data_IF_913899862831
#
_entry.id   IF_913899862831
#
_cell.length_a   1.000
_cell.length_b   1.000
_cell.length_c   1.000
_cell.angle_alpha   90.00
_cell.angle_beta   90.00
_cell.angle_gamma   90.00
#
_symmetry.space_group_name_H-M   'P 1'
#
loop_
_entity.id
_entity.type
_entity.pdbx_description
1 polymer ?
#
# COMPACT_ATOMS: atom_id res chain seq x y z
N UNK A 1 20.71 -9.19 -1.31
CA UNK A 1 19.14 -9.58 -1.80
C UNK A 1 18.29 -8.11 -1.39
N UNK A 2 18.12 -7.82 -2.22
CA UNK A 2 17.49 -6.28 -3.12
C UNK A 2 15.92 -6.56 -2.45
N UNK A 3 15.45 -6.27 -1.20
CA UNK A 3 14.12 -6.04 -1.35
C UNK A 3 13.69 -4.63 -1.66
N UNK A 4 13.14 -4.76 -3.07
CA UNK A 4 12.54 -3.91 -4.13
C UNK A 4 10.95 -4.30 -3.18
N UNK A 5 10.82 -2.35 -2.29
CA UNK A 5 9.57 -2.35 -2.00
C UNK A 5 8.80 -1.49 -3.16
N UNK A 6 8.26 -2.63 -3.97
CA UNK A 6 7.24 -2.21 -4.94
C UNK A 6 6.19 -1.73 -4.10
N UNK A 7 5.91 -0.05 -3.98
CA UNK A 7 4.61 0.33 -3.88
C UNK A 7 4.17 0.49 -5.13
N UNK A 8 2.82 -0.65 -5.30
CA UNK A 8 2.22 -0.21 -6.07
C UNK A 8 1.64 1.00 -6.14
N UNK A 9 0.99 1.94 -6.63
CA UNK A 9 -0.15 3.03 -6.33
C UNK A 9 -0.45 3.19 -7.88
N UNK A 10 -1.64 2.23 -8.67
CA UNK A 10 -2.27 2.90 -9.76
C UNK A 10 -3.65 4.26 -9.16
N UNK A 11 -3.27 5.04 -9.89
CA UNK A 11 -4.42 6.09 -9.47
C UNK A 11 -5.93 5.93 -9.19
N UNK A 12 -6.37 6.16 -7.94
CA UNK A 12 -7.57 6.29 -7.09
C UNK A 12 -7.61 5.31 -6.14
N UNK A 13 -6.87 5.77 -4.80
CA UNK A 13 -7.28 6.16 -3.93
C UNK A 13 -8.28 7.51 -3.55
N UNK A 14 -9.21 7.61 -2.96
CA UNK A 14 -10.05 8.67 -2.72
C UNK A 14 -8.74 9.42 -1.49
N UNK A 15 -7.49 10.25 -2.40
CA UNK A 15 -6.65 10.14 -1.54
C UNK A 15 -6.79 11.94 -1.49
N UNK A 16 -7.14 13.05 -0.85
CA UNK A 16 -7.50 13.96 -0.76
C UNK A 16 -5.85 14.45 -0.56
N UNK A 17 -4.78 14.58 -1.59
CA UNK A 17 -3.82 15.27 -1.60
C UNK A 17 -3.72 16.63 -0.36
N UNK A 18 -2.72 16.43 0.13
CA UNK A 18 -2.51 18.19 0.84
C UNK A 18 -1.51 18.80 0.36
N UNK A 19 -1.85 19.86 -0.19
CA UNK A 19 -1.67 20.56 -1.32
C UNK A 19 -0.16 21.11 -0.46
N UNK A 20 1.13 20.67 -1.22
CA UNK A 20 2.56 21.79 -0.65
C UNK A 20 3.07 20.29 0.47
N UNK A 21 2.65 19.84 0.79
CA UNK A 21 3.16 18.15 1.58
C UNK A 21 3.22 16.92 0.62
N UNK A 22 4.67 16.17 1.10
CA UNK A 22 4.97 15.43 0.15
C UNK A 22 5.88 14.22 0.79
N UNK A 23 6.01 13.26 0.62
CA UNK A 23 6.54 12.04 1.03
C UNK A 23 7.81 12.24 0.06
N UNK A 24 9.04 12.43 0.88
CA UNK A 24 10.84 12.20 -0.07
C UNK A 24 11.26 10.90 0.75
N UNK A 25 11.31 10.08 -0.22
CA UNK A 25 12.05 8.93 -0.07
C UNK A 25 13.60 8.77 -0.28
N UNK A 26 14.69 8.29 0.75
CA UNK A 26 16.07 8.25 0.01
C UNK A 26 17.15 7.21 -0.64
N UNK A 27 17.64 7.61 -1.22
CA UNK A 27 18.52 6.29 -2.23
C UNK A 27 19.07 5.39 -1.54
N UNK A 28 19.59 6.46 -0.33
CA UNK A 28 20.42 5.31 0.76
C UNK A 28 20.01 5.23 1.69
N UNK A 29 19.21 3.90 2.05
CA UNK A 29 18.42 3.28 2.59
C UNK A 29 19.22 2.64 4.61
N UNK A 30 20.15 3.02 4.37
CA UNK A 30 21.51 3.09 5.25
C UNK A 30 20.97 4.11 6.52
N UNK A 31 20.64 3.43 7.91
CA UNK A 31 20.59 4.41 9.34
C UNK A 31 21.20 5.55 9.42
N UNK A 32 22.49 5.46 9.18
CA UNK A 32 23.56 5.81 9.14
C UNK A 32 23.39 7.35 8.33
N UNK A 33 22.97 6.87 7.37
CA UNK A 33 22.90 8.49 6.15
C UNK A 33 21.60 9.40 6.65
N UNK A 34 20.80 8.65 7.26
CA UNK A 34 19.09 9.50 7.65
C UNK A 34 19.50 10.84 7.88
N UNK A 35 20.36 11.25 8.77
CA UNK A 35 20.47 12.64 9.00
C UNK A 35 20.88 13.66 8.43
N UNK A 36 22.39 12.85 7.23
CA UNK A 36 22.77 13.38 6.43
C UNK A 36 21.52 13.83 5.00
N UNK A 37 21.23 13.04 4.90
CA UNK A 37 19.77 12.95 3.75
C UNK A 37 19.13 13.56 4.33
N UNK A 38 18.66 14.29 4.79
CA UNK A 38 17.07 15.54 5.61
C UNK A 38 18.30 16.48 5.39
N UNK A 39 19.28 17.01 5.80
CA UNK A 39 20.04 17.95 6.07
C UNK A 39 20.16 18.72 4.85
N UNK A 40 20.75 17.88 3.45
CA UNK A 40 20.75 18.05 2.12
C UNK A 40 19.16 18.13 1.51
N UNK A 41 18.11 18.36 2.20
CA UNK A 41 16.54 18.74 2.17
C UNK A 41 16.54 19.88 2.68
N UNK A 42 17.12 20.08 3.40
CA UNK A 42 16.93 21.50 4.98
C UNK A 42 17.23 22.15 4.03
N UNK A 43 18.92 22.17 3.65
CA UNK A 43 19.28 22.92 2.83
C UNK A 43 19.08 23.51 1.71
N UNK A 44 18.02 22.98 0.56
CA UNK A 44 17.33 23.83 0.12
C UNK A 44 16.18 24.77 0.41
N UNK A 45 16.14 24.74 1.44
CA UNK A 45 14.78 25.27 2.28
C UNK A 45 15.46 27.05 2.36
N UNK A 46 15.71 27.85 1.02
CA UNK A 46 16.21 29.06 0.51
C UNK A 46 15.35 30.27 1.25
N UNK A 47 15.80 31.18 1.65
CA UNK A 47 14.84 32.25 2.47
C UNK A 47 13.80 32.41 3.22
N UNK A 48 13.48 33.30 3.74
CA UNK A 48 12.61 32.50 5.45
C UNK A 48 11.00 32.54 4.68
N UNK A 49 11.18 31.27 4.29
CA UNK A 49 10.08 30.54 3.57
C UNK A 49 9.54 29.86 4.96
N UNK A 50 8.43 30.67 5.76
CA UNK A 50 7.85 29.72 6.77
C UNK A 50 6.88 28.61 6.59
N UNK A 51 6.61 28.00 5.08
CA UNK A 51 6.11 27.17 4.46
C UNK A 51 6.72 25.61 4.75
N UNK A 52 8.29 25.90 4.48
CA UNK A 52 9.09 24.77 3.93
C UNK A 52 9.22 24.05 5.93
N UNK A 53 9.00 22.85 6.11
CA UNK A 53 9.03 22.33 7.16
C UNK A 53 9.15 20.76 7.15
N UNK A 54 10.16 19.89 7.49
CA UNK A 54 9.97 18.60 8.08
C UNK A 54 8.93 18.35 9.12
N UNK A 55 7.80 17.87 8.50
CA UNK A 55 6.92 16.83 9.57
C UNK A 55 6.96 16.16 10.28
N UNK A 56 7.34 15.28 9.43
CA UNK A 56 7.80 13.74 10.37
C UNK A 56 9.11 12.80 9.66
N UNK A 57 9.85 12.41 10.21
CA UNK A 57 10.66 11.21 10.22
C UNK A 57 10.25 9.75 10.21
N UNK A 58 10.95 9.49 9.07
CA UNK A 58 10.10 7.97 9.20
C UNK A 58 11.98 7.45 9.06
N UNK A 59 12.17 6.79 10.46
CA UNK A 59 13.55 6.47 10.48
C UNK A 59 13.38 4.61 10.92
N UNK A 60 12.07 4.07 10.78
CA UNK A 60 12.36 2.32 11.30
C UNK A 60 11.83 1.79 9.56
N UNK A 61 10.31 1.79 9.11
CA UNK A 61 10.55 1.03 7.84
C UNK A 61 11.01 1.53 6.63
N UNK A 62 10.48 2.94 6.50
CA UNK A 62 11.06 3.63 4.90
C UNK A 62 11.91 4.23 5.90
N UNK A 63 13.29 4.73 5.06
CA UNK A 63 14.14 5.78 4.94
C UNK A 63 13.72 7.10 4.26
N UNK A 64 13.04 7.97 4.35
CA UNK A 64 12.18 8.71 4.23
C UNK A 64 11.65 9.93 5.18
N UNK A 65 11.12 10.86 5.05
CA UNK A 65 10.26 12.10 5.38
C UNK A 65 8.89 12.74 4.89
N UNK A 66 8.11 12.78 5.91
CA UNK A 66 6.83 14.26 5.09
C UNK A 66 7.82 15.38 5.32
N UNK A 67 7.45 16.23 4.34
CA UNK A 67 7.83 17.70 4.59
C UNK A 67 6.96 18.39 3.35
N UNK A 68 6.60 19.74 4.36
CA UNK A 68 5.97 20.61 3.32
C UNK A 68 6.95 22.00 2.55
N UNK A 69 6.87 21.68 0.90
CA UNK A 69 7.43 22.55 0.28
C UNK A 69 6.82 23.48 -0.39
N UNK A 70 7.41 24.69 -0.81
CA UNK A 70 6.60 25.56 -1.90
C UNK A 70 7.14 24.64 -3.05
N UNK A 71 6.34 25.52 -4.62
CA UNK A 71 6.56 25.14 -5.74
C UNK A 71 8.37 25.08 -6.24
N UNK A 72 8.82 26.38 -5.58
CA UNK A 72 10.37 25.91 -5.90
C UNK A 72 11.32 25.23 -5.69
N UNK A 73 11.21 25.30 -3.84
CA UNK A 73 12.14 24.17 -2.85
C UNK A 73 11.62 22.70 -3.67
N UNK A 74 10.06 22.21 -4.50
CA UNK A 74 10.00 20.97 -4.56
C UNK A 74 11.21 20.77 -5.73
N UNK A 75 11.11 21.91 -6.82
CA UNK A 75 11.88 21.40 -7.79
C UNK A 75 13.24 21.43 -7.70
N UNK A 76 13.48 21.84 -6.32
CA UNK A 76 15.03 21.44 -5.74
C UNK A 76 14.86 20.66 -5.31
N UNK A 77 14.34 19.96 -4.43
CA UNK A 77 14.45 18.82 -3.85
C UNK A 77 14.59 17.55 -4.50
N UNK A 78 13.72 17.84 -5.68
CA UNK A 78 13.48 16.57 -6.83
C UNK A 78 14.73 16.38 -7.71
N UNK A 79 15.40 17.41 -7.60
CA UNK A 79 16.88 17.54 -8.07
C UNK A 79 18.04 16.88 -7.38
N UNK A 80 17.39 16.03 -6.04
CA UNK A 80 18.76 15.72 -4.95
C UNK A 80 19.15 14.79 -5.25
N UNK A 81 20.69 14.50 -5.40
CA UNK A 81 21.19 13.33 -5.91
C UNK A 81 20.60 11.99 -5.08
N UNK A 82 20.59 12.11 -3.38
CA UNK A 82 20.11 11.12 -2.61
C UNK A 82 18.27 11.33 -2.44
N UNK A 83 17.47 11.88 -3.56
CA UNK A 83 16.79 11.36 -3.11
C UNK A 83 15.87 10.43 -4.28
N UNK A 84 15.56 9.59 -4.00
CA UNK A 84 14.73 7.88 -4.92
C UNK A 84 13.65 8.76 -5.18
N UNK A 85 12.67 9.18 -4.64
CA UNK A 85 11.29 9.98 -5.27
C UNK A 85 10.48 10.85 -4.19
N UNK A 86 9.82 11.57 -4.86
CA UNK A 86 9.21 12.67 -4.51
C UNK A 86 7.60 12.51 -4.35
N UNK A 87 6.76 12.54 -3.62
CA UNK A 87 5.38 11.88 -3.74
C UNK A 87 4.73 13.04 -2.99
N UNK A 88 3.41 13.36 -3.41
CA UNK A 88 2.47 13.91 -2.86
C UNK A 88 1.92 13.55 -1.63
N UNK A 89 1.50 14.00 -0.26
CA UNK A 89 1.22 13.22 0.65
C UNK A 89 -0.42 13.30 1.00
N UNK A 90 -1.03 12.36 1.04
CA UNK A 90 -2.39 12.59 1.08
C UNK A 90 -3.38 11.96 2.18
N UNK A 91 -4.31 12.12 2.21
CA UNK A 91 -5.28 11.89 3.43
C UNK A 91 -6.20 10.71 3.08
N UNK A 92 -6.07 9.33 3.11
CA UNK A 92 -6.99 8.37 3.31
C UNK A 92 -7.88 8.12 4.13
N UNK A 93 -9.19 8.16 3.01
CA UNK A 93 -10.62 7.62 4.16
C UNK A 93 -10.50 6.38 3.77
N UNK A 94 -11.27 5.43 5.32
CA UNK A 94 -11.88 3.82 5.22
C UNK A 94 -13.14 4.32 5.03
N UNK A 95 -13.13 4.48 3.82
CA UNK A 95 -15.08 4.61 3.32
C UNK A 95 -15.56 3.69 2.95
N UNK A 96 -16.45 2.55 3.75
CA UNK A 96 -17.20 1.25 3.82
C UNK A 96 -16.50 0.13 5.16
N UNK A 97 -17.87 0.03 5.50
CA UNK A 97 -17.51 -0.69 6.51
C UNK A 97 -18.61 -2.27 6.74
N UNK A 98 -17.95 -3.35 7.17
CA UNK A 98 -18.74 -4.59 7.65
C UNK A 98 -18.51 -4.67 8.86
N UNK A 99 -19.68 -5.26 9.02
CA UNK A 99 -20.07 -5.41 10.19
C UNK A 99 -20.27 -6.86 10.31
N UNK A 100 -19.79 -7.43 11.52
CA UNK A 100 -20.03 -8.97 11.82
C UNK A 100 -18.90 -9.28 11.13
N UNK A 101 -17.62 -8.74 10.96
CA UNK A 101 -16.63 -9.32 10.48
C UNK A 101 -15.75 -10.53 10.81
N UNK A 102 -14.83 -11.15 10.67
CA UNK A 102 -13.76 -12.47 11.14
C UNK A 102 -12.72 -11.44 11.55
N UNK A 103 -12.42 -11.94 12.46
CA UNK A 103 -11.13 -11.02 13.32
C UNK A 103 -9.99 -10.82 12.40
N UNK A 104 -9.56 -11.65 11.48
CA UNK A 104 -8.81 -11.18 10.97
C UNK A 104 -8.69 -10.11 9.72
N UNK A 105 -9.59 -9.86 9.42
CA UNK A 105 -10.14 -8.22 8.54
C UNK A 105 -10.17 -7.60 9.73
N UNK A 106 -10.72 -7.72 10.67
CA UNK A 106 -10.86 -6.40 11.97
C UNK A 106 -9.07 -6.18 12.37
N UNK A 107 -8.45 -7.24 12.46
CA UNK A 107 -6.87 -7.14 12.87
C UNK A 107 -6.18 -6.36 12.11
N UNK A 108 -6.62 -6.66 10.71
CA UNK A 108 -5.73 -5.81 9.36
C UNK A 108 -6.17 -4.16 9.40
N UNK A 109 -7.36 -4.04 9.98
CA UNK A 109 -7.86 -2.60 9.21
C UNK A 109 -7.96 -1.61 10.20
N UNK A 110 -6.99 -2.05 11.66
CA UNK A 110 -6.75 -1.04 12.93
C UNK A 110 -5.54 -1.30 13.64
N UNK A 111 -4.89 -0.06 14.16
CA UNK A 111 -3.49 -0.16 14.54
C UNK A 111 -3.89 -0.62 15.95
N UNK A 112 -4.93 -0.18 16.75
CA UNK A 112 -5.35 -0.69 17.82
C UNK A 112 -5.46 -2.06 17.94
N UNK A 113 -5.32 -2.24 19.69
CA UNK A 113 -5.45 -3.65 19.46
C UNK A 113 -7.00 -3.92 19.91
N UNK A 114 -7.22 -5.81 19.11
CA UNK A 114 -8.78 -5.79 18.81
C UNK A 114 -9.31 -5.78 20.17
N UNK A 115 -10.72 -5.36 19.97
CA UNK A 115 -11.67 -5.83 21.23
C UNK A 115 -12.44 -6.90 21.72
N UNK A 116 -13.27 -6.92 21.90
CA UNK A 116 -14.04 -8.21 22.15
C UNK A 116 -15.23 -8.68 20.49
N UNK A 117 -15.27 -9.63 20.30
CA UNK A 117 -16.56 -9.86 18.77
C UNK A 117 -17.80 -8.69 19.18
N UNK A 118 -18.69 -8.73 18.60
CA UNK A 118 -18.58 -8.41 17.36
C UNK A 118 -17.48 -7.71 16.59
N UNK A 119 -16.62 -7.74 15.47
CA UNK A 119 -15.90 -7.65 15.06
C UNK A 119 -15.98 -6.38 13.70
N UNK A 120 -15.53 -4.93 13.61
CA UNK A 120 -16.16 -4.62 12.03
C UNK A 120 -14.62 -4.72 11.71
N UNK A 121 -14.94 -4.23 10.34
CA UNK A 121 -13.96 -4.30 9.30
C UNK A 121 -13.94 -2.91 8.24
N UNK A 122 -12.73 -1.97 9.31
CA UNK A 122 -12.73 -1.14 8.33
C UNK A 122 -11.54 -1.10 6.53
N UNK A 123 -12.45 -0.97 5.73
CA UNK A 123 -12.04 -0.89 4.46
C UNK A 123 -12.03 0.48 3.41
N UNK A 124 -11.49 0.69 2.58
CA UNK A 124 -11.61 1.63 1.18
C UNK A 124 -12.51 1.16 0.45
N UNK A 125 -13.39 1.86 -0.05
CA UNK A 125 -14.60 1.65 -1.20
C UNK A 125 -14.20 1.43 -2.31
N UNK A 126 -12.62 1.69 -2.69
CA UNK A 126 -12.16 0.94 -4.04
C UNK A 126 -12.40 -0.48 -3.40
N UNK A 127 -11.16 -0.69 -2.53
CA UNK A 127 -11.03 -1.90 -2.31
C UNK A 127 -10.04 -2.66 -3.24
N UNK A 128 -9.28 -2.11 -3.77
CA UNK A 128 -7.90 -2.52 -5.05
C UNK A 128 -8.97 -2.60 -6.60
N UNK A 129 -9.96 -1.72 -6.45
CA UNK A 129 -10.17 -1.59 -7.85
C UNK A 129 -9.31 -1.63 -8.92
N UNK A 130 -9.01 -2.12 -10.12
CA UNK A 130 -7.85 -1.54 -11.37
C UNK A 130 -6.48 -2.37 -10.70
N UNK A 131 -6.23 -3.22 -9.86
CA UNK A 131 -5.50 -3.55 -9.60
C UNK A 131 -5.63 -5.36 -9.57
N UNK A 132 -4.41 -5.84 -10.53
CA UNK A 132 -4.41 -7.26 -10.15
C UNK A 132 -3.40 -8.25 -9.62
N UNK A 133 -4.02 -8.96 -8.98
CA UNK A 133 -3.64 -9.74 -8.41
C UNK A 133 -3.29 -11.43 -8.60
N UNK A 134 -2.01 -11.76 -8.74
CA UNK A 134 -1.78 -12.96 -9.27
C UNK A 134 -1.44 -14.30 -8.39
N UNK A 135 -2.35 -15.32 -8.00
CA UNK A 135 -1.85 -16.11 -7.31
C UNK A 135 -1.41 -17.32 -7.81
N UNK A 136 -0.32 -18.32 -7.16
CA UNK A 136 0.03 -19.44 -7.81
C UNK A 136 0.20 -20.21 -6.92
N UNK A 137 -1.07 -21.13 -6.66
CA UNK A 137 -0.81 -22.18 -5.65
C UNK A 137 -1.17 -23.38 -6.16
N UNK A 138 -2.20 -24.21 -5.52
CA UNK A 138 -3.05 -25.45 -5.91
C UNK A 138 -3.82 -25.40 -6.88
N UNK A 139 -4.10 -24.34 -7.37
CA UNK A 139 -5.30 -24.19 -8.57
C UNK A 139 -5.96 -22.79 -7.40
N UNK A 140 -7.54 -22.58 -8.73
CA UNK A 140 -8.04 -21.93 -7.60
C UNK A 140 -10.16 -21.95 -8.34
N UNK A 141 -10.59 -22.29 -7.54
CA UNK A 141 -12.30 -22.22 -8.50
C UNK A 141 -12.87 -20.97 -8.79
N UNK A 142 -12.68 -20.97 -10.00
CA UNK A 142 -12.91 -19.52 -10.40
C UNK A 142 -14.62 -19.19 -10.70
N UNK A 143 -15.08 -20.45 -10.44
CA UNK A 143 -16.96 -20.61 -10.45
C UNK A 143 -17.40 -19.88 -9.59
N UNK A 144 -16.45 -20.45 -8.29
CA UNK A 144 -17.39 -19.61 -7.10
C UNK A 144 -17.36 -18.70 -6.74
N UNK A 145 -18.71 -18.37 -5.93
CA UNK A 145 -19.88 -18.03 -5.82
C UNK A 145 -19.05 -16.58 -5.37
N UNK A 146 -18.55 -16.04 -3.89
CA UNK A 146 -17.79 -15.60 -3.49
C UNK A 146 -16.55 -14.63 -3.95
N UNK A 147 -16.82 -14.94 -5.54
CA UNK A 147 -15.59 -13.72 -6.49
C UNK A 147 -16.52 -12.98 -7.41
N UNK A 148 -17.93 -13.17 -7.59
CA UNK A 148 -18.40 -12.45 -8.16
C UNK A 148 -17.91 -12.66 -10.34
N UNK A 149 -17.67 -13.93 -10.28
CA UNK A 149 -16.78 -13.31 -11.78
C UNK A 149 -15.53 -12.66 -12.02
N UNK A 150 -14.78 -12.29 -10.61
CA UNK A 150 -13.78 -11.65 -11.08
C UNK A 150 -12.51 -11.83 -11.52
N UNK A 151 -12.54 -13.48 -11.29
CA UNK A 151 -10.99 -14.44 -11.70
C UNK A 151 -11.06 -14.79 -13.06
N UNK A 152 -9.87 -14.68 -13.77
CA UNK A 152 -9.56 -15.54 -14.54
C UNK A 152 -8.56 -16.15 -14.37
N UNK A 153 -8.89 -17.60 -15.36
CA UNK A 153 -7.50 -18.30 -14.94
C UNK A 153 -6.31 -17.47 -15.97
N UNK A 154 -5.19 -18.18 -15.32
CA UNK A 154 -4.21 -17.46 -15.66
C UNK A 154 -3.34 -18.81 -16.57
N UNK A 155 -2.58 -19.29 -15.90
CA UNK A 155 -1.78 -21.10 -16.70
C UNK A 155 -1.87 -22.14 -15.29
N UNK A 156 -1.59 -23.39 -15.77
CA UNK A 156 -1.57 -24.40 -15.46
C UNK A 156 0.16 -24.79 -15.64
N UNK A 157 0.87 -24.86 -14.92
CA UNK A 157 2.16 -25.40 -14.63
C UNK A 157 2.77 -27.12 -14.30
N UNK A 158 1.77 -27.11 -13.12
CA UNK A 158 2.20 -28.16 -12.45
C UNK A 158 2.02 -29.63 -13.52
N UNK A 159 3.18 -30.15 -13.80
CA UNK A 159 3.00 -31.40 -14.52
C UNK A 159 2.47 -32.37 -14.32
N UNK A 160 1.53 -32.52 -13.22
CA UNK A 160 0.91 -33.78 -13.25
C UNK A 160 -0.76 -33.29 -13.11
N UNK A 161 -1.28 -31.81 -13.07
CA UNK A 161 -2.71 -31.44 -13.32
C UNK A 161 -2.86 -31.38 -14.62
N UNK A 162 -3.77 -32.05 -14.93
CA UNK A 162 -4.49 -32.13 -16.48
C UNK A 162 -5.79 -31.08 -16.56
N UNK A 163 -6.31 -30.33 -15.30
CA UNK A 163 -7.45 -29.36 -15.57
C UNK A 163 -7.24 -27.86 -14.97
N UNK A 164 -7.40 -26.90 -15.57
CA UNK A 164 -7.63 -25.57 -14.92
C UNK A 164 -9.20 -25.71 -14.09
N UNK A 165 -8.60 -26.40 -12.65
CA UNK A 165 -8.74 -25.85 -11.00
C UNK A 165 -8.41 -25.79 -9.78
N UNK A 166 -8.77 -25.99 -8.71
CA UNK A 166 -8.11 -26.15 -7.48
C UNK A 166 -8.68 -27.66 -7.26
N UNK A 167 -8.02 -28.88 -7.37
CA UNK A 167 -8.16 -29.70 -6.90
C UNK A 167 -7.80 -30.30 -4.94
N UNK A 168 -7.44 -29.06 -4.72
CA UNK A 168 -6.89 -29.33 -3.24
C UNK A 168 -7.83 -28.22 -1.96
N UNK A 169 -8.15 -27.14 -2.91
CA UNK A 169 -8.83 -25.94 -2.14
C UNK A 169 -7.68 -25.29 -1.21
N UNK A 170 -6.79 -25.02 -1.09
CA UNK A 170 -5.90 -24.14 -0.36
C UNK A 170 -5.35 -22.86 -1.20
N UNK A 171 -5.59 -23.34 -2.92
CA UNK A 171 -5.77 -21.79 -3.83
C UNK A 171 -6.65 -21.00 -3.32
N UNK A 172 -7.85 -21.55 -3.39
CA UNK A 172 -9.27 -20.98 -3.70
C UNK A 172 -9.04 -20.25 -2.13
N UNK A 173 -9.16 -20.51 -1.11
CA UNK A 173 -8.87 -20.38 -0.27
C UNK A 173 -8.02 -18.86 0.11
N UNK A 174 -6.85 -19.08 -0.31
CA UNK A 174 -5.80 -18.07 -0.12
C UNK A 174 -6.69 -16.76 -1.19
N UNK A 175 -6.99 -17.46 -2.16
CA UNK A 175 -7.92 -16.42 -2.95
C UNK A 175 -8.90 -15.35 -2.31
N UNK A 176 -9.63 -16.02 -1.43
CA UNK A 176 -10.84 -16.00 -0.78
C UNK A 176 -10.35 -14.84 0.07
N UNK A 177 -9.11 -15.02 0.89
CA UNK A 177 -8.78 -14.20 1.96
C UNK A 177 -7.86 -12.83 1.31
N UNK A 178 -7.41 -12.74 -0.15
CA UNK A 178 -7.07 -12.11 -0.83
C UNK A 178 -8.10 -11.16 -1.35
N UNK A 179 -8.80 -11.85 -1.94
CA UNK A 179 -9.96 -10.91 -3.32
C UNK A 179 -11.65 -11.43 -3.16
N UNK A 180 -12.26 -12.46 -1.84
CA UNK A 180 -13.42 -12.30 -1.24
C UNK A 180 -14.32 -11.38 -1.22
N UNK A 181 -15.35 -11.53 -1.87
CA UNK A 181 -16.53 -10.13 -1.61
C UNK A 181 -16.63 -10.69 0.01
N UNK A 182 -16.74 -11.48 0.70
CA UNK A 182 -17.34 -11.71 2.13
C UNK A 182 -15.90 -12.01 2.71
N UNK A 183 -15.09 -12.39 2.59
CA UNK A 183 -13.79 -13.08 3.43
C UNK A 183 -12.71 -12.25 3.14
N UNK A 184 -12.52 -11.44 1.99
CA UNK A 184 -11.45 -10.82 1.13
C UNK A 184 -11.34 -9.13 1.62
N UNK A 185 -9.57 -9.03 1.89
CA UNK A 185 -9.31 -7.54 2.26
C UNK A 185 -9.93 -6.89 0.81
N UNK A 186 -9.43 -7.40 -0.44
CA UNK A 186 -9.44 -6.23 -1.37
C UNK A 186 -10.98 -7.02 -2.07
N UNK A 187 -12.15 -6.17 -1.51
CA UNK A 187 -13.35 -6.30 -1.92
C UNK A 187 -13.65 -6.35 -3.38
#
# INVERSE_FOLDING_TARGET
MNIIICLFFGSLVRSQAIPGQYIVSFRNQARSSFESNIKAVEAQFIGRSLKNQVVHKFDSVLNGISVKLDKATLERVKALPNVEYVEEDGIVYADATQENAPWGLARVSQREKLGSAPYTYKYDENAGKGVNIYVLDTGINIDHEDFEGRLTWGITTASNSKANNDFQGHGTHCTGSAAGTKYGVAK
#
